data_IF_843692106069
#
_entry.id   IF_843692106069
#
_cell.length_a   1.000
_cell.length_b   1.000
_cell.length_c   1.000
_cell.angle_alpha   90.00
_cell.angle_beta   90.00
_cell.angle_gamma   90.00
#
_symmetry.space_group_name_H-M   'P 1'
#
loop_
_entity.id
_entity.type
_entity.pdbx_description
1 polymer ?
#
# COMPACT_ATOMS: atom_id res chain seq x y z
N UNK A 1 9.34 5.90 -17.44
CA UNK A 1 8.06 5.69 -16.54
C UNK A 1 7.81 5.20 -15.51
N UNK A 2 6.88 6.53 -14.68
CA UNK A 2 6.68 5.71 -13.23
C UNK A 2 5.89 4.89 -13.08
N UNK A 3 5.98 3.91 -12.40
CA UNK A 3 5.55 2.76 -11.77
C UNK A 3 4.98 2.98 -10.33
N UNK A 4 3.69 2.35 -9.99
CA UNK A 4 3.21 2.40 -8.62
C UNK A 4 3.23 0.98 -8.03
N UNK A 5 3.35 0.82 -6.93
CA UNK A 5 3.46 -0.34 -5.89
C UNK A 5 1.81 0.18 -5.14
N UNK A 6 1.07 -0.78 -5.55
CA UNK A 6 -0.26 0.13 -4.65
C UNK A 6 -0.59 -1.69 -3.69
N UNK A 7 -0.85 -1.56 -2.67
CA UNK A 7 -1.16 -2.34 -1.71
C UNK A 7 -3.00 -1.65 -1.32
N UNK A 8 -3.58 -3.10 -1.64
CA UNK A 8 -5.29 -2.95 -1.27
C UNK A 8 -5.04 -3.99 -0.43
N UNK A 9 -6.03 -3.23 1.19
CA UNK A 9 -6.33 -3.60 2.49
C UNK A 9 -7.65 -4.15 2.03
N UNK A 10 -8.28 -5.38 2.47
CA UNK A 10 -9.44 -5.69 2.84
C UNK A 10 -10.14 -5.09 3.98
N UNK A 11 -11.38 -5.21 3.88
CA UNK A 11 -12.19 -4.78 4.88
C UNK A 11 -12.36 -5.04 6.19
N UNK A 12 -11.51 -4.04 7.24
CA UNK A 12 -10.75 -4.68 8.34
C UNK A 12 -11.88 -4.87 9.40
N UNK A 13 -11.60 -5.88 10.14
CA UNK A 13 -12.46 -6.30 11.60
C UNK A 13 -13.13 -5.09 12.20
N UNK A 14 -12.34 -3.73 12.12
CA UNK A 14 -12.22 -2.94 12.91
C UNK A 14 -11.78 -2.03 12.47
N UNK A 15 -12.61 -0.65 11.54
CA UNK A 15 -12.36 0.19 10.31
C UNK A 15 -11.45 1.60 11.67
N UNK A 16 -11.92 1.76 12.61
CA UNK A 16 -11.35 2.80 13.33
C UNK A 16 -10.41 2.70 13.82
N UNK A 17 -9.93 1.73 14.21
CA UNK A 17 -8.85 1.07 14.99
C UNK A 17 -7.57 0.57 13.40
N UNK A 18 -7.97 0.22 12.45
CA UNK A 18 -7.21 0.17 11.13
C UNK A 18 -7.03 1.62 10.25
N UNK A 19 -7.67 2.37 10.90
CA UNK A 19 -7.26 3.65 10.25
C UNK A 19 -6.20 4.23 10.89
N UNK A 20 -6.19 4.43 12.51
CA UNK A 20 -5.57 5.11 13.49
C UNK A 20 -4.31 4.10 13.19
N UNK A 21 -4.33 3.09 13.25
CA UNK A 21 -2.78 2.02 13.09
C UNK A 21 -2.13 2.12 11.77
N UNK A 22 -2.93 2.48 10.50
CA UNK A 22 -2.43 2.82 8.99
C UNK A 22 -1.64 4.27 9.14
N UNK A 23 -2.27 5.17 9.93
CA UNK A 23 -1.75 6.35 9.71
C UNK A 23 -0.75 6.58 11.07
N UNK A 24 -0.99 6.30 12.25
CA UNK A 24 0.11 6.71 13.61
C UNK A 24 1.15 5.60 13.32
N UNK A 25 0.87 4.32 13.22
CA UNK A 25 2.04 3.44 12.99
C UNK A 25 3.03 2.73 11.73
N UNK A 26 2.30 2.85 10.76
CA UNK A 26 2.32 1.94 9.26
C UNK A 26 3.16 3.20 8.79
N UNK A 27 2.29 4.43 8.21
CA UNK A 27 2.69 5.26 7.95
C UNK A 27 4.02 5.94 7.86
N UNK A 28 4.81 5.88 9.19
CA UNK A 28 5.95 6.28 9.99
C UNK A 28 6.86 5.53 9.76
N UNK A 29 6.35 4.27 10.40
CA UNK A 29 7.47 3.32 10.06
C UNK A 29 7.73 2.50 8.61
N UNK A 30 6.65 2.74 7.73
CA UNK A 30 7.32 2.10 6.29
C UNK A 30 7.97 3.62 4.84
N UNK A 31 6.98 5.32 5.77
CA UNK A 31 7.69 5.73 4.71
C UNK A 31 9.17 5.77 4.46
N UNK A 32 10.35 5.64 5.85
CA UNK A 32 11.59 5.76 5.82
C UNK A 32 12.11 4.30 4.73
N UNK A 33 11.44 3.61 4.77
CA UNK A 33 11.87 1.75 4.39
C UNK A 33 11.34 2.00 2.97
N UNK A 34 10.54 2.74 2.18
CA UNK A 34 10.17 2.45 0.93
C UNK A 34 11.40 3.70 0.19
N UNK A 35 12.95 2.83 0.03
CA UNK A 35 13.89 3.53 -0.77
C UNK A 35 13.57 3.71 -2.20
N UNK A 36 13.98 4.59 -2.51
CA UNK A 36 13.14 5.12 -3.72
C UNK A 36 11.94 5.18 -4.23
N UNK A 37 11.05 6.03 -3.36
CA UNK A 37 9.92 6.26 -3.99
C UNK A 37 9.94 7.79 -3.53
N UNK A 38 8.96 8.32 -4.52
CA UNK A 38 8.74 9.86 -4.96
C UNK A 38 7.84 10.18 -4.33
N UNK A 39 6.91 9.25 -3.63
CA UNK A 39 5.45 10.33 -2.91
C UNK A 39 4.60 8.29 -2.57
N UNK A 40 3.90 8.84 -1.65
CA UNK A 40 2.94 7.63 -1.39
C UNK A 40 1.38 8.85 -0.76
N UNK A 41 0.53 7.79 -1.73
CA UNK A 41 -0.99 8.64 -1.99
C UNK A 41 -2.11 7.58 -1.38
N UNK A 42 -2.42 7.90 -0.32
CA UNK A 42 -3.50 6.81 0.33
C UNK A 42 -5.28 7.14 -0.26
N UNK A 43 -5.72 6.06 -0.64
CA UNK A 43 -7.33 6.08 -1.35
C UNK A 43 -8.08 5.41 -0.71
N UNK A 44 -9.48 5.85 -0.15
CA UNK A 44 -10.72 4.85 0.00
C UNK A 44 -10.98 4.68 -0.82
N UNK A 45 -11.23 3.01 -0.89
CA UNK A 45 -11.69 1.88 -2.03
C UNK A 45 -13.12 2.52 -1.71
N UNK A 46 -14.53 2.62 -2.43
CA UNK A 46 -15.74 3.22 -2.42
C UNK A 46 -16.28 2.43 -3.26
N UNK A 47 -15.88 1.63 -4.36
CA UNK A 47 -16.93 1.14 -5.12
C UNK A 47 -16.28 -0.55 -5.66
N UNK A 48 -17.00 -1.64 -6.63
CA UNK A 48 -17.69 -0.85 -8.01
C UNK A 48 -18.82 -0.10 -7.38
N UNK A 49 -19.06 0.22 -8.93
CA UNK A 49 -20.07 1.38 -8.51
C UNK A 49 -21.97 1.11 -7.97
N UNK A 50 -21.75 -0.03 -8.04
CA UNK A 50 -23.37 -0.61 -7.89
C UNK A 50 -23.32 -1.77 -6.60
N UNK A 51 -22.08 -2.15 -6.33
CA UNK A 51 -21.83 -2.92 -5.34
C UNK A 51 -21.24 -2.04 -3.81
N UNK A 52 -21.15 -2.99 -2.55
CA UNK A 52 -20.12 -2.71 -1.62
C UNK A 52 -18.64 -2.80 -1.79
N UNK A 53 -17.57 -2.12 -1.61
CA UNK A 53 -16.62 -2.05 -1.86
C UNK A 53 -15.45 -3.72 -1.72
N UNK A 54 -14.62 -3.69 -2.17
CA UNK A 54 -14.04 -5.34 -2.12
C UNK A 54 -13.05 -5.00 -0.88
N UNK A 55 -12.55 -3.93 -1.02
CA UNK A 55 -11.10 -3.28 -0.30
C UNK A 55 -12.05 -2.19 0.67
N UNK A 56 -10.87 -2.02 1.57
CA UNK A 56 -10.91 -0.22 2.67
C UNK A 56 -10.55 0.84 1.93
N UNK A 57 -9.25 -0.05 1.62
CA UNK A 57 -8.06 1.19 1.32
C UNK A 57 -6.87 0.88 0.75
N UNK A 58 -6.13 2.26 -0.01
CA UNK A 58 -5.32 1.77 -1.06
C UNK A 58 -4.06 2.23 -0.83
N UNK A 59 -3.43 1.90 -0.60
CA UNK A 59 -1.88 2.64 -0.79
C UNK A 59 -1.15 2.59 -2.36
N UNK A 60 -1.07 3.66 -2.62
CA UNK A 60 -0.24 4.26 -3.73
C UNK A 60 1.06 4.75 -3.57
N UNK A 61 2.30 4.19 -3.59
CA UNK A 61 3.35 4.32 -3.48
C UNK A 61 4.28 4.58 -4.96
N UNK A 62 4.11 5.44 -5.60
CA UNK A 62 5.33 5.93 -6.62
C UNK A 62 6.96 5.53 -6.62
N UNK A 63 7.11 5.76 -7.87
CA UNK A 63 8.80 5.23 -7.90
C UNK A 63 9.00 5.73 -9.37
N UNK A 64 10.32 6.52 -9.53
CA UNK A 64 10.29 6.55 -11.05
C UNK A 64 10.14 5.89 -11.84
N UNK A 65 10.76 4.88 -11.61
CA UNK A 65 10.75 3.34 -12.85
C UNK A 65 10.55 2.26 -12.18
N UNK A 66 10.23 1.44 -12.90
CA UNK A 66 9.99 -0.15 -12.53
C UNK A 66 11.15 -1.02 -11.71
N UNK A 67 12.63 -0.31 -12.63
CA UNK A 67 13.48 -0.84 -11.71
C UNK A 67 14.31 -0.64 -10.33
N UNK A 68 13.67 1.12 -10.06
CA UNK A 68 13.71 0.94 -8.94
C UNK A 68 12.38 0.58 -7.98
N UNK A 69 11.08 0.52 -8.56
CA UNK A 69 9.93 -0.54 -7.66
C UNK A 69 10.81 -1.69 -7.04
N UNK A 70 11.22 -2.23 -8.11
CA UNK A 70 11.67 -3.50 -8.14
C UNK A 70 12.92 -3.83 -6.71
N UNK A 71 13.47 -2.95 -7.20
CA UNK A 71 14.81 -2.74 -6.00
C UNK A 71 14.00 -2.60 -4.85
N UNK A 72 13.78 -1.51 -4.27
CA UNK A 72 12.64 -1.59 -3.70
C UNK A 72 12.51 -2.69 -2.29
N UNK A 73 11.01 -3.08 -3.38
CA UNK A 73 10.42 -4.52 -3.02
C UNK A 73 11.11 -5.47 -2.88
N UNK A 74 12.25 -5.67 -3.29
CA UNK A 74 13.00 -7.04 -3.25
C UNK A 74 14.02 -6.73 -2.15
N UNK A 75 14.34 -5.43 -1.60
CA UNK A 75 15.10 -5.05 -0.35
C UNK A 75 14.58 -5.21 1.43
N UNK A 76 15.53 -5.28 1.75
CA UNK A 76 15.32 -5.43 3.21
C UNK A 76 14.13 -4.73 4.05
N UNK A 77 14.55 -3.37 3.36
CA UNK A 77 13.45 -2.61 4.62
C UNK A 77 12.38 -2.32 3.61
N UNK A 78 12.46 -2.75 2.04
CA UNK A 78 10.92 -2.87 1.41
C UNK A 78 10.29 -3.82 1.92
N UNK A 79 10.63 -5.39 2.19
CA UNK A 79 10.32 -6.02 2.94
C UNK A 79 9.50 -6.17 4.02
N UNK A 80 10.52 -5.39 4.98
CA UNK A 80 9.99 -4.52 6.51
C UNK A 80 8.73 -4.03 6.25
N UNK A 81 8.34 -3.62 5.13
CA UNK A 81 7.52 -2.68 5.18
C UNK A 81 6.65 -2.90 4.88
N UNK A 82 6.20 -3.45 3.82
CA UNK A 82 5.04 -4.62 3.34
C UNK A 82 5.20 -5.68 4.60
N UNK A 83 5.57 -6.43 5.14
CA UNK A 83 5.58 -7.29 6.23
C UNK A 83 4.62 -6.39 7.83
N UNK A 84 4.82 -5.32 7.47
CA UNK A 84 4.22 -3.98 8.52
C UNK A 84 3.03 -3.96 7.84
N UNK A 85 2.83 -3.92 6.79
CA UNK A 85 1.64 -3.48 6.26
C UNK A 85 0.55 -5.01 6.58
N UNK A 86 0.78 -5.99 5.57
CA UNK A 86 0.01 -7.27 6.48
C UNK A 86 -0.40 -7.21 8.31
N UNK A 87 0.78 -6.85 9.14
CA UNK A 87 0.24 -6.98 10.34
C UNK A 87 -0.58 -6.18 10.73
N UNK A 88 -0.46 -5.07 10.23
CA UNK A 88 -1.99 -4.25 10.50
C UNK A 88 -3.40 -4.49 9.73
N UNK A 89 -3.37 -5.11 8.85
CA UNK A 89 -4.44 -5.52 7.95
C UNK A 89 -5.52 -7.02 8.81
N UNK A 90 -6.36 -6.02 9.22
CA UNK A 90 -6.98 -7.32 10.35
C UNK A 90 -8.34 -7.97 9.49
N UNK A 91 -8.58 -7.43 8.05
CA UNK A 91 -9.40 -8.22 7.37
C UNK A 91 -9.23 -9.61 6.53
N UNK A 92 -7.43 -9.87 6.38
CA UNK A 92 -6.74 -10.57 5.74
C UNK A 92 -5.60 -9.92 4.87
N UNK A 93 -4.75 -10.81 4.34
CA UNK A 93 -3.84 -10.48 3.58
C UNK A 93 -4.21 -9.54 2.69
N UNK A 94 -3.33 -8.14 2.58
CA UNK A 94 -3.05 -6.52 1.83
C UNK A 94 -2.87 -7.46 -0.16
N UNK A 95 -4.08 -7.27 -0.89
CA UNK A 95 -3.08 -7.30 -2.17
C UNK A 95 -2.24 -6.23 -2.45
N UNK A 96 -0.75 -6.41 -3.04
CA UNK A 96 -0.23 -5.79 -3.47
C UNK A 96 0.03 -6.23 -5.28
N UNK A 97 0.26 -5.20 -6.31
CA UNK A 97 -0.30 -5.10 -7.46
C UNK A 97 0.66 -3.68 -7.34
N UNK A 98 1.35 -4.07 -8.56
CA UNK A 98 2.54 -3.55 -9.31
C UNK A 98 1.78 -3.04 -11.03
N UNK A 99 2.15 -1.56 -11.10
CA UNK A 99 1.50 -0.92 -12.07
C UNK A 99 2.32 -0.40 -12.83
N UNK A 100 2.51 -0.04 -14.24
CA UNK A 100 2.60 1.39 -14.42
C UNK A 100 2.35 2.18 -15.20
N UNK A 101 2.48 3.59 -15.82
CA UNK A 101 2.25 4.59 -16.41
C UNK A 101 2.11 4.17 -17.79
N UNK A 102 2.67 3.12 -18.53
CA UNK A 102 2.30 2.94 -19.70
C UNK A 102 1.00 2.41 -20.41
N UNK A 103 0.94 2.84 -21.47
CA UNK A 103 -1.00 2.64 -22.15
C UNK A 103 -0.31 1.50 -22.87
#
# INVERSE_FOLDING_TARGET
MTAHLLILYPIPKDAPAFDRAYREEHLPYAGPRLVGATGVTTKRVVGPAFAPPPYHLMSDVSFPTLDTLKACATSASGKQALEHAASISSGGAPMVIVVSDEA
#
